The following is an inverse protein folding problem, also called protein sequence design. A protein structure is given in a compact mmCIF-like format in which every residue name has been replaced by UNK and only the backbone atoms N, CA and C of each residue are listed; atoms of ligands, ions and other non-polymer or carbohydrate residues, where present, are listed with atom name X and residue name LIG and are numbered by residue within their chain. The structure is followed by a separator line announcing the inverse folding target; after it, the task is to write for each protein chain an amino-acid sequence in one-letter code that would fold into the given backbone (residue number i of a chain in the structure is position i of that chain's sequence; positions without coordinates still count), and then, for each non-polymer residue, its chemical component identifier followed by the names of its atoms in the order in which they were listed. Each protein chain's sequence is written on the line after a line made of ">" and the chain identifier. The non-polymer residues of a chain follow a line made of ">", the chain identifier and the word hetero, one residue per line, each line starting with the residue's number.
data_IF_819585923508
#
_entry.id   IF_819585923508
#
_cell.length_a   1.000
_cell.length_b   1.000
_cell.length_c   1.000
_cell.angle_alpha   90.00
_cell.angle_beta   90.00
_cell.angle_gamma   90.00
#
_symmetry.space_group_name_H-M   'P 1'
#
loop_
_entity.id
_entity.type
_entity.pdbx_description
1 polymer ?
#
# COMPACT_ATOMS: atom_id res chain seq x y z
N UNK A 1 17.37 9.93 7.28
CA UNK A 1 16.45 8.59 6.06
C UNK A 1 15.15 8.16 7.03
N UNK A 2 14.99 7.67 8.43
CA UNK A 2 14.10 7.37 9.13
C UNK A 2 12.85 8.40 8.77
N UNK A 3 12.89 9.35 8.53
CA UNK A 3 11.51 10.65 8.54
C UNK A 3 11.18 10.25 7.00
N UNK A 4 11.93 10.10 6.49
CA UNK A 4 11.47 9.84 5.11
C UNK A 4 11.02 8.91 4.35
N UNK A 5 11.63 7.67 4.79
CA UNK A 5 10.45 6.26 5.02
C UNK A 5 9.27 6.24 5.77
N UNK A 6 9.35 7.01 6.84
CA UNK A 6 7.32 7.25 7.24
C UNK A 6 7.03 8.59 6.37
N UNK A 7 7.37 9.25 5.77
CA UNK A 7 6.82 9.79 4.89
C UNK A 7 6.11 9.22 3.71
N UNK A 8 7.15 7.89 3.44
CA UNK A 8 6.59 7.35 1.46
C UNK A 8 5.42 5.89 2.86
N UNK A 9 5.93 5.79 3.98
CA UNK A 9 4.77 5.07 5.05
C UNK A 9 3.26 5.76 4.63
N UNK A 10 3.53 7.11 5.02
CA UNK A 10 2.28 7.56 5.22
C UNK A 10 1.52 8.05 3.85
N UNK A 11 1.76 8.43 3.12
CA UNK A 11 1.85 8.71 1.97
C UNK A 11 1.32 7.22 0.99
N UNK A 12 2.03 5.82 1.27
CA UNK A 12 0.94 4.94 0.84
C UNK A 12 -0.31 4.55 1.75
N UNK A 13 -0.23 4.49 2.68
CA UNK A 13 -1.12 4.59 3.71
C UNK A 13 -2.68 5.32 3.34
N UNK A 14 -2.36 6.93 3.14
CA UNK A 14 -3.28 7.36 2.57
C UNK A 14 -3.72 7.20 1.08
N UNK A 15 -2.98 6.96 0.04
CA UNK A 15 -3.16 6.56 -0.93
C UNK A 15 -4.00 5.20 -1.02
N UNK A 16 -4.03 3.88 -0.13
CA UNK A 16 -4.51 3.26 0.11
C UNK A 16 -6.13 3.19 0.63
N UNK A 17 -5.89 4.05 1.63
CA UNK A 17 -7.26 4.76 2.40
C UNK A 17 -8.19 5.14 0.81
N UNK A 18 -7.73 6.36 0.14
CA UNK A 18 -8.17 6.63 -1.08
C UNK A 18 -9.00 5.72 -1.95
N UNK A 19 -7.79 4.81 -2.07
CA UNK A 19 -7.98 3.68 -3.43
C UNK A 19 -9.21 2.76 -3.23
N UNK A 20 -9.30 2.54 -1.86
CA UNK A 20 -10.55 1.65 -0.64
C UNK A 20 -11.89 2.43 -0.96
N UNK A 21 -11.89 3.87 -0.78
CA UNK A 21 -13.05 4.60 -0.51
C UNK A 21 -13.39 4.81 -1.80
N UNK A 22 -12.86 5.46 -2.49
CA UNK A 22 -13.04 5.27 -3.76
C UNK A 22 -13.69 4.57 -4.58
N UNK A 23 -13.07 3.20 -4.39
CA UNK A 23 -13.63 2.24 -5.27
C UNK A 23 -15.40 1.37 -4.39
N UNK A 24 -15.57 1.89 -3.09
CA UNK A 24 -17.07 1.65 -2.32
C UNK A 24 -17.99 2.07 -3.01
N UNK A 25 -17.08 4.40 -3.09
CA UNK A 25 -18.24 5.03 -3.88
C UNK A 25 -18.67 4.89 -4.75
N UNK A 26 -17.87 4.12 -6.16
CA UNK A 26 -17.92 3.93 -7.54
C UNK A 26 -18.61 2.80 -7.83
N UNK A 27 -18.82 1.56 -6.95
CA UNK A 27 -19.46 0.46 -7.02
C UNK A 27 -20.29 0.30 -6.19
N UNK A 28 -21.05 1.10 -5.66
CA UNK A 28 -22.17 1.53 -4.77
C UNK A 28 -23.38 1.30 -5.52
N UNK A 29 -24.23 0.65 -5.06
CA UNK A 29 -25.26 0.41 -6.06
C UNK A 29 -24.84 -0.74 -7.48
N UNK A 30 -24.24 -1.08 -7.78
CA UNK A 30 -23.83 -1.85 -8.81
C UNK A 30 -23.17 -2.88 -8.53
N UNK A 31 -23.62 -4.02 -9.23
CA UNK A 31 -23.70 -5.49 -9.37
C UNK A 31 -23.15 -5.85 -9.71
N UNK A 32 -21.50 -5.36 -9.18
CA UNK A 32 -20.02 -5.85 -9.05
C UNK A 32 -20.10 -7.11 -9.46
N UNK A 33 -19.07 -8.18 -10.08
CA UNK A 33 -19.00 -9.76 -9.88
C UNK A 33 -18.07 -10.15 -8.58
N UNK A 34 -19.16 -11.23 -8.17
CA UNK A 34 -18.51 -11.80 -7.59
C UNK A 34 -16.56 -12.39 -7.59
N UNK A 35 -16.03 -12.29 -8.58
CA UNK A 35 -14.55 -12.87 -8.99
C UNK A 35 -13.87 -11.01 -8.97
N UNK A 36 -14.96 -10.07 -9.21
CA UNK A 36 -13.97 -8.86 -8.82
C UNK A 36 -13.99 -8.26 -7.62
N UNK A 37 -15.36 -8.62 -7.07
CA UNK A 37 -14.95 -8.44 -5.50
C UNK A 37 -13.83 -8.78 -4.51
N UNK A 38 -13.75 -10.36 -5.04
CA UNK A 38 -12.87 -11.02 -4.86
C UNK A 38 -11.48 -10.63 -4.69
N UNK A 39 -11.00 -10.16 -5.85
CA UNK A 39 -9.98 -9.66 -6.01
C UNK A 39 -9.49 -8.71 -5.61
N UNK A 40 -10.85 -7.49 -5.55
CA UNK A 40 -10.52 -6.30 -4.69
C UNK A 40 -10.27 -6.57 -3.30
N UNK A 41 -10.59 -7.62 -2.48
CA UNK A 41 -10.29 -7.70 -1.19
C UNK A 41 -9.05 -8.43 -1.28
N UNK A 42 -8.50 -9.29 -1.94
CA UNK A 42 -7.52 -9.32 -1.72
C UNK A 42 -6.33 -8.45 -2.47
N UNK A 43 -6.08 -7.75 -3.33
CA UNK A 43 -5.43 -6.61 -3.18
C UNK A 43 -5.61 -5.38 -2.11
N UNK A 44 -6.46 -5.15 -1.67
CA UNK A 44 -6.81 -4.57 -0.55
C UNK A 44 -6.12 -4.46 0.76
N UNK A 45 -6.12 -6.08 1.27
CA UNK A 45 -5.48 -7.05 2.18
C UNK A 45 -3.70 -6.74 2.28
N UNK A 46 -3.38 -7.59 0.49
CA UNK A 46 -2.24 -6.85 0.61
C UNK A 46 -1.48 -5.55 0.63
N UNK A 47 -1.81 -4.62 0.29
CA UNK A 47 -1.54 -3.36 0.29
C UNK A 47 -1.70 -2.90 1.57
N UNK A 48 -2.17 -3.21 2.82
CA UNK A 48 -2.26 -3.12 4.38
C UNK A 48 -1.11 -4.05 4.59
N UNK A 49 -0.99 -5.22 4.37
CA UNK A 49 0.30 -6.42 4.65
C UNK A 49 1.82 -5.42 4.57
N UNK A 50 1.70 -5.24 2.60
CA UNK A 50 2.96 -3.92 2.69
C UNK A 50 2.83 -3.17 3.23
N UNK A 51 2.51 -2.26 3.75
CA UNK A 51 2.47 -0.81 5.09
C UNK A 51 2.94 -1.41 5.86
N UNK A 52 2.33 -2.45 6.80
CA UNK A 52 2.92 -2.94 7.93
C UNK A 52 4.24 -3.80 7.73
N UNK A 53 4.30 -4.42 6.72
CA UNK A 53 5.98 -4.53 6.68
C UNK A 53 6.84 -3.01 6.51
N UNK A 54 6.42 -2.49 5.86
CA UNK A 54 7.08 -1.23 5.62
C UNK A 54 7.88 -0.56 6.96
N UNK A 55 5.82 -0.43 8.22
CA UNK A 55 6.53 0.35 9.23
C UNK A 55 7.12 -0.22 10.66
N UNK A 56 6.58 -2.10 10.77
CA UNK A 56 7.06 -2.42 11.86
C UNK A 56 8.71 -2.46 12.06
N UNK A 57 9.79 -3.14 11.22
CA UNK A 57 10.93 -3.09 11.22
C UNK A 57 11.55 -1.51 11.82
N UNK A 58 11.23 -0.66 11.52
CA UNK A 58 11.37 0.58 11.91
C UNK A 58 11.14 0.76 13.02
N UNK A 59 10.63 0.40 13.99
CA UNK A 59 10.11 0.49 15.02
C UNK A 59 10.68 -0.35 15.90
N UNK A 60 11.25 -1.61 15.69
CA UNK A 60 11.74 -2.45 16.37
C UNK A 60 13.01 -2.84 16.31
N UNK A 61 13.97 -2.21 15.02
CA UNK A 61 15.46 -1.95 14.81
C UNK A 61 15.61 -0.73 14.20
N UNK A 62 16.73 -0.45 14.32
CA UNK A 62 17.05 1.00 13.14
C UNK A 62 18.40 0.73 12.68
N UNK A 63 18.84 -0.54 12.69
CA UNK A 63 19.74 -0.96 11.54
C UNK A 63 19.87 -0.46 10.49
N UNK A 64 21.01 0.06 9.74
CA UNK A 64 21.30 0.20 8.21
C UNK A 64 20.35 -0.73 7.30
N UNK A 65 20.64 -2.24 7.48
CA UNK A 65 19.53 -3.33 7.10
C UNK A 65 18.11 -2.89 7.00
N UNK A 66 17.64 -2.44 8.38
CA UNK A 66 16.03 -2.53 8.44
C UNK A 66 15.62 -1.44 7.66
N UNK A 67 16.20 -0.68 7.63
CA UNK A 67 15.72 0.66 7.17
C UNK A 67 16.13 0.45 5.18
N UNK A 68 17.19 0.08 5.01
CA UNK A 68 17.35 -0.50 3.30
C UNK A 68 15.67 -1.15 3.15
N UNK A 69 15.41 -2.30 4.09
CA UNK A 69 14.46 -3.05 3.91
C UNK A 69 12.56 -2.63 3.85
N UNK A 70 12.61 -1.77 4.44
CA UNK A 70 11.42 -0.76 4.87
C UNK A 70 11.41 0.41 3.89
N UNK A 71 12.51 1.04 3.60
CA UNK A 71 12.40 1.67 2.22
C UNK A 71 11.81 1.26 1.03
N UNK A 72 12.38 -0.21 0.66
CA UNK A 72 12.18 -1.27 -0.31
C UNK A 72 10.50 -1.38 -0.59
N UNK A 73 10.29 -1.88 0.81
CA UNK A 73 8.80 -2.11 1.32
C UNK A 73 7.97 -1.08 1.01
N UNK A 74 8.38 -0.05 1.61
CA UNK A 74 7.50 1.64 1.16
C UNK A 74 7.29 2.30 0.07
N UNK A 75 8.22 1.73 -0.92
CA UNK A 75 8.81 2.13 -2.51
C UNK A 75 7.81 1.27 -3.23
N UNK A 76 7.62 -0.31 -2.86
CA UNK A 76 6.93 -1.22 -3.73
C UNK A 76 5.47 -1.20 -4.12
N UNK A 77 4.49 -0.24 -3.34
CA UNK A 77 3.31 -0.09 -3.86
C UNK A 77 3.54 1.19 -4.88
N UNK A 78 3.99 2.41 -4.49
CA UNK A 78 4.03 3.38 -5.47
C UNK A 78 4.81 2.96 -7.06
N UNK A 79 5.54 2.38 -6.75
CA UNK A 79 6.31 1.56 -8.03
C UNK A 79 5.33 0.94 -9.07
N UNK A 80 4.12 -0.02 -7.93
CA UNK A 80 3.59 -0.70 -8.99
C UNK A 80 2.29 0.24 -9.30
N UNK A 81 2.10 1.46 -8.41
CA UNK A 81 1.12 2.26 -9.27
C UNK A 81 1.28 3.37 -10.84
N UNK A 82 2.92 3.40 -10.19
CA UNK A 82 3.60 4.27 -11.54
C UNK A 82 3.69 3.05 -12.83
N UNK A 83 3.90 1.78 -12.55
CA UNK A 83 4.09 0.71 -13.71
C UNK A 83 2.87 0.64 -14.58
N UNK A 84 1.65 -0.04 -13.78
CA UNK A 84 0.50 0.77 -14.19
C UNK A 84 -0.22 1.89 -14.66
N UNK A 85 0.16 2.93 -14.58
CA UNK A 85 0.14 4.01 -15.19
C UNK A 85 0.71 4.89 -16.39
N UNK A 86 1.44 3.66 -16.72
CA UNK A 86 2.90 3.69 -17.90
C UNK A 86 2.66 2.47 -19.00
N UNK A 87 1.73 1.74 -18.68
CA UNK A 87 0.95 0.98 -19.60
C UNK A 87 -0.34 1.27 -20.21
#
# INVERSE_FOLDING_TARGET
>A
MVKIIWTVIALNTLLWLVFIGAYFVLNNGKQVSYEEKGWTVVLASLGLIFILLAAIPIRISQSNGTLIFSGIMALLPLLLLLLLSLS
#
